data_IF_952452766874
#
_entry.id   IF_952452766874
#
_cell.length_a   1.000
_cell.length_b   1.000
_cell.length_c   1.000
_cell.angle_alpha   90.00
_cell.angle_beta   90.00
_cell.angle_gamma   90.00
#
_symmetry.space_group_name_H-M   'P 1'
#
loop_
_entity.id
_entity.type
_entity.pdbx_description
1 polymer ?
#
# COMPACT_ATOMS: atom_id res chain seq x y z
N UNK A 1 -6.92 3.66 1.29
CA UNK A 1 -5.92 4.20 1.74
C UNK A 1 -4.88 3.48 2.68
N UNK A 2 -5.19 2.67 3.67
CA UNK A 2 -4.18 1.85 4.49
C UNK A 2 -4.22 0.55 3.70
N UNK A 3 -4.48 0.14 2.94
CA UNK A 3 -4.50 -1.06 2.40
C UNK A 3 -3.55 -0.73 1.18
N UNK A 4 -3.26 0.04 0.41
CA UNK A 4 -2.32 0.99 -0.47
C UNK A 4 -1.17 1.11 0.01
N UNK A 5 -1.37 1.71 1.69
CA UNK A 5 0.34 2.12 2.24
C UNK A 5 0.64 0.50 2.30
N UNK A 6 0.24 -0.59 2.73
CA UNK A 6 0.49 -1.43 3.33
C UNK A 6 1.02 -2.78 2.31
N UNK A 7 0.43 -2.83 1.13
CA UNK A 7 1.06 -3.64 0.30
C UNK A 7 2.13 -2.70 -0.97
N UNK A 8 2.12 -1.52 -0.92
CA UNK A 8 3.26 -0.68 -1.09
C UNK A 8 4.49 -0.35 -0.47
N UNK A 9 4.19 -1.25 1.25
CA UNK A 9 5.20 -0.25 1.89
C UNK A 9 5.85 0.99 1.97
N UNK A 10 5.28 1.68 1.43
CA UNK A 10 5.37 3.13 1.83
C UNK A 10 4.93 3.63 2.91
N UNK A 11 5.85 5.03 3.26
CA UNK A 11 5.78 6.01 4.63
C UNK A 11 4.29 6.66 4.13
N UNK A 12 3.21 6.28 4.94
CA UNK A 12 1.87 7.09 5.59
C UNK A 12 1.91 8.22 4.82
N UNK A 13 2.97 9.56 4.73
CA UNK A 13 2.80 10.67 4.17
C UNK A 13 3.34 10.72 3.03
N UNK A 14 4.11 9.99 1.86
CA UNK A 14 4.05 9.42 0.65
C UNK A 14 2.76 8.67 -0.57
N UNK A 15 1.77 7.73 0.76
CA UNK A 15 0.35 7.62 0.73
C UNK A 15 -0.45 9.00 0.76
N UNK A 16 -0.44 9.89 1.74
CA UNK A 16 -1.68 11.47 2.11
C UNK A 16 -1.20 12.12 0.65
N UNK A 17 0.36 12.20 0.42
CA UNK A 17 0.34 12.97 -1.24
C UNK A 17 0.18 13.01 -2.40
N UNK A 18 0.06 11.33 -2.39
CA UNK A 18 -0.26 10.38 -3.51
C UNK A 18 -1.04 11.12 -4.96
N UNK A 19 -0.74 11.23 -6.01
CA UNK A 19 -1.11 12.10 -7.22
C UNK A 19 -1.78 10.78 -8.10
N UNK A 20 -2.78 11.11 -8.84
CA UNK A 20 -3.16 10.55 -10.14
C UNK A 20 -1.88 10.71 -11.15
N UNK A 21 -1.30 11.87 -11.39
CA UNK A 21 -0.52 11.91 -12.21
C UNK A 21 1.09 11.10 -11.66
N UNK A 22 1.18 10.56 -10.53
CA UNK A 22 2.23 9.97 -10.21
C UNK A 22 2.09 8.49 -10.70
N UNK A 23 0.70 7.85 -10.93
CA UNK A 23 0.47 6.96 -11.13
C UNK A 23 0.71 6.64 -12.92
N UNK A 24 1.70 5.77 -13.10
CA UNK A 24 1.78 5.12 -14.62
C UNK A 24 1.10 3.53 -14.99
N UNK A 25 0.02 3.33 -15.35
CA UNK A 25 -0.58 2.07 -15.55
C UNK A 25 0.00 1.45 -16.62
N UNK A 26 0.89 1.84 -17.34
CA UNK A 26 0.98 1.36 -18.70
C UNK A 26 2.16 0.68 -18.14
N UNK A 27 3.06 0.72 -17.01
CA UNK A 27 4.08 0.61 -16.79
C UNK A 27 3.93 0.00 -15.18
N UNK A 28 2.78 -0.03 -14.79
CA UNK A 28 2.38 -0.90 -13.31
C UNK A 28 3.26 -0.22 -12.55
N UNK A 29 3.34 0.96 -12.32
CA UNK A 29 4.51 1.99 -11.41
C UNK A 29 3.65 3.26 -10.89
N UNK A 30 4.40 3.84 -9.82
CA UNK A 30 3.98 5.04 -8.86
C UNK A 30 5.69 5.29 -9.46
N UNK A 31 5.39 6.60 -9.72
CA UNK A 31 7.23 7.48 -10.24
C UNK A 31 6.70 9.04 -9.47
N UNK A 32 7.50 8.14 -7.78
CA UNK A 32 7.60 9.42 -6.60
C UNK A 32 8.66 10.40 -6.69
N UNK A 33 8.14 12.17 -6.94
CA UNK A 33 8.84 12.78 -7.93
C UNK A 33 10.08 13.02 -6.44
N UNK A 34 11.61 13.35 -7.25
CA UNK A 34 12.42 13.87 -6.10
C UNK A 34 11.88 14.46 -4.25
N UNK A 35 11.03 15.72 -4.57
CA UNK A 35 11.08 16.37 -3.79
C UNK A 35 10.14 15.68 -2.55
N UNK A 36 9.40 14.64 -2.65
CA UNK A 36 8.54 14.05 -1.80
C UNK A 36 9.32 13.46 -1.30
N UNK A 37 10.38 12.63 -1.99
CA UNK A 37 11.16 11.18 -1.17
C UNK A 37 11.79 12.19 0.28
N UNK A 38 12.03 11.47 1.44
CA UNK A 38 12.38 11.81 2.81
C UNK A 38 13.43 12.64 2.66
N UNK A 39 14.85 12.15 1.89
CA UNK A 39 15.82 12.63 1.58
C UNK A 39 16.14 13.53 0.60
N UNK A 40 14.93 14.00 -0.71
CA UNK A 40 15.38 14.77 -1.53
C UNK A 40 16.52 14.95 -2.46
N UNK A 41 17.13 13.81 -2.64
CA UNK A 41 17.92 13.57 -3.42
C UNK A 41 18.18 12.63 -4.55
N UNK A 42 19.23 12.93 -5.48
CA UNK A 42 18.71 11.72 -6.67
C UNK A 42 17.53 11.73 -7.25
N UNK A 43 17.76 10.66 -8.11
CA UNK A 43 16.22 10.84 -9.76
C UNK A 43 14.77 10.66 -8.88
N UNK A 44 13.90 10.56 -9.28
CA UNK A 44 12.41 9.69 -9.08
C UNK A 44 12.83 8.52 -8.30
N UNK A 45 11.98 7.99 -7.96
CA UNK A 45 12.01 6.82 -7.04
C UNK A 45 10.68 6.40 -7.66
N UNK A 46 11.00 4.50 -8.26
CA UNK A 46 9.99 3.80 -9.01
C UNK A 46 9.22 3.08 -7.99
N UNK A 47 7.94 2.71 -7.78
CA UNK A 47 7.39 2.23 -6.92
C UNK A 47 6.69 1.06 -7.65
N UNK A 48 7.18 -0.21 -7.88
CA UNK A 48 6.56 -1.15 -8.67
C UNK A 48 5.11 -1.69 -8.05
N UNK A 49 4.25 -0.99 -8.99
CA UNK A 49 2.59 -1.75 -8.47
C UNK A 49 2.30 -3.48 -8.36
N UNK A 50 2.00 -4.07 -7.08
CA UNK A 50 1.37 -5.31 -7.66
C UNK A 50 0.14 -5.04 -7.89
N UNK A 51 -0.75 -5.97 -8.55
CA UNK A 51 -1.88 -7.04 -8.66
C UNK A 51 -2.91 -6.26 -7.97
N UNK A 52 -2.50 -6.81 -6.45
CA UNK A 52 -3.67 -5.88 -5.31
C UNK A 52 -3.32 -4.23 -5.45
N UNK A 53 -2.03 -3.99 -5.01
CA UNK A 53 -2.42 -2.06 -5.29
C UNK A 53 -3.09 -1.88 -6.62
N UNK A 54 -3.23 -2.54 -8.22
CA UNK A 54 -3.68 -2.34 -9.10
C UNK A 54 -4.88 -2.05 -9.27
N UNK A 55 -5.45 -3.09 -8.33
CA UNK A 55 -6.56 -3.27 -8.31
C UNK A 55 -7.45 -2.42 -6.94
N UNK A 56 -6.97 -1.83 -5.85
CA UNK A 56 -7.13 -0.90 -4.92
C UNK A 56 -7.36 0.17 -5.69
N UNK A 57 -6.29 0.68 -6.47
CA UNK A 57 -6.28 1.80 -6.80
C UNK A 57 -7.38 2.59 -7.77
N UNK A 58 -7.47 1.17 -8.70
CA UNK A 58 -8.75 1.08 -9.73
C UNK A 58 -10.13 1.87 -8.94
N UNK A 59 -10.19 0.90 -8.09
CA UNK A 59 -11.27 0.97 -6.95
C UNK A 59 -11.49 1.88 -6.63
N UNK A 60 -10.87 2.81 -6.30
CA UNK A 60 -10.82 3.77 -5.10
C UNK A 60 -10.72 5.18 -6.82
N UNK A 61 -10.38 4.78 -8.02
CA UNK A 61 -10.92 5.84 -9.28
C UNK A 61 -12.08 6.16 -9.60
N UNK A 62 -13.11 4.38 -9.19
CA UNK A 62 -14.66 4.12 -9.81
C UNK A 62 -15.26 5.20 -8.53
N UNK A 63 -14.51 5.00 -7.53
CA UNK A 63 -15.32 5.89 -6.20
C UNK A 63 -14.71 7.29 -5.88
N UNK A 64 -13.89 7.89 -7.12
CA UNK A 64 -13.50 9.03 -6.88
C UNK A 64 -14.20 10.17 -7.50
N UNK A 65 -15.39 10.29 -7.88
CA UNK A 65 -15.83 11.35 -8.76
C UNK A 65 -15.61 13.25 -8.84
N UNK A 66 -14.59 13.31 -7.79
CA UNK A 66 -13.96 14.77 -7.89
C UNK A 66 -13.33 14.89 -8.81
N UNK A 67 -12.34 15.89 -9.17
CA UNK A 67 -11.35 16.36 -10.05
C UNK A 67 -10.37 16.73 -9.39
N UNK A 68 -10.37 15.91 -8.66
CA UNK A 68 -8.74 16.19 -7.55
C UNK A 68 -7.56 15.41 -8.59
N UNK A 69 -6.66 16.20 -7.81
CA UNK A 69 -5.13 15.69 -8.58
C UNK A 69 -4.63 14.63 -7.52
N UNK A 70 -5.26 14.83 -6.27
CA UNK A 70 -4.79 13.64 -4.84
C UNK A 70 -5.68 12.70 -5.22
N UNK A 71 -5.05 11.14 -4.75
CA UNK A 71 -6.05 9.82 -4.66
C UNK A 71 -6.68 9.79 -3.46
N UNK A 72 -5.85 10.24 -2.81
CA UNK A 72 -6.75 10.30 -1.01
C UNK A 72 -7.33 11.42 -0.72
N UNK A 73 -8.39 12.00 -0.38
CA UNK A 73 -8.80 13.22 0.16
C UNK A 73 -9.49 12.96 1.50
N UNK A 74 -10.11 14.07 2.41
CA UNK A 74 -11.39 13.91 3.17
C UNK A 74 -12.54 14.27 2.51
N UNK A 75 -14.01 13.79 3.05
CA UNK A 75 -14.96 14.07 2.22
C UNK A 75 -15.31 15.58 2.43
N UNK A 76 -14.58 16.39 2.94
CA UNK A 76 -14.51 17.97 3.18
C UNK A 76 -13.70 18.26 1.70
N UNK A 77 -13.24 17.68 1.00
CA UNK A 77 -12.16 17.71 -0.25
C UNK A 77 -11.07 18.17 0.40
N UNK A 78 -10.84 17.99 1.59
CA UNK A 78 -9.38 18.55 1.79
C UNK A 78 -8.24 17.17 1.97
N UNK A 79 -6.99 17.78 1.74
CA UNK A 79 -6.12 16.27 2.06
C UNK A 79 -5.90 15.93 3.50
N UNK A 80 -5.91 14.89 3.72
CA UNK A 80 -5.47 13.80 4.51
C UNK A 80 -4.24 14.53 5.38
N UNK A 81 -4.43 14.20 6.93
CA UNK A 81 -3.13 14.67 7.72
C UNK A 81 -2.24 13.60 8.17
N UNK A 82 -1.41 13.09 8.05
CA UNK A 82 -0.49 12.03 8.26
C UNK A 82 -0.53 11.23 9.68
N UNK A 83 -0.19 13.00 10.30
CA UNK A 83 -0.95 11.83 11.98
C UNK A 83 -2.20 11.37 12.33
N UNK A 84 -3.43 12.16 11.72
CA UNK A 84 -4.58 11.65 12.01
C UNK A 84 -4.55 10.05 11.34
N UNK A 85 -4.13 9.83 9.93
CA UNK A 85 -4.00 8.26 9.50
C UNK A 85 -3.15 7.39 10.43
N UNK A 86 -1.67 7.69 10.63
CA UNK A 86 -1.01 7.37 11.74
C UNK A 86 -1.62 7.00 12.95
N UNK A 87 -2.46 7.94 13.78
CA UNK A 87 -3.24 7.47 14.92
C UNK A 87 -4.30 6.58 14.58
N UNK A 88 -4.80 6.16 13.50
CA UNK A 88 -5.70 5.27 12.89
C UNK A 88 -5.46 4.30 12.51
N UNK A 89 -4.07 4.16 11.84
CA UNK A 89 -3.34 2.59 11.64
C UNK A 89 -2.69 2.20 13.12
N UNK A 90 -3.05 2.67 14.07
CA UNK A 90 -2.54 2.37 15.29
C UNK A 90 -3.72 1.69 16.19
N UNK A 91 -5.16 2.08 15.76
CA UNK A 91 -5.71 1.05 16.39
C UNK A 91 -6.61 0.26 14.99
N UNK A 92 -6.02 0.10 14.00
CA UNK A 92 -6.42 -1.06 12.95
C UNK A 92 -4.79 -1.98 12.60
N UNK A 93 -4.03 -1.88 12.87
CA UNK A 93 -2.95 -2.64 12.66
C UNK A 93 -1.83 -2.73 13.66
N UNK A 94 -2.04 -3.76 14.93
CA UNK A 94 -1.29 -3.04 16.19
C UNK A 94 -0.16 -4.42 16.19
N UNK A 95 0.78 -4.01 15.65
CA UNK A 95 2.08 -4.59 15.87
C UNK A 95 3.16 -3.59 16.41
N UNK A 96 4.09 -3.75 17.19
CA UNK A 96 5.02 -2.99 17.65
C UNK A 96 6.40 -2.94 16.61
N UNK A 97 6.32 -3.08 15.35
CA UNK A 97 7.20 -2.99 14.39
C UNK A 97 6.08 -2.42 13.46
N UNK A 98 6.27 -1.37 12.76
CA UNK A 98 5.31 -0.84 11.98
C UNK A 98 5.35 -1.30 10.28
N UNK A 99 4.36 -1.21 9.60
CA UNK A 99 4.52 -2.10 8.32
C UNK A 99 5.49 -2.09 7.40
N UNK A 100 6.49 -0.94 7.29
CA UNK A 100 7.56 -0.90 6.51
C UNK A 100 8.35 -2.13 7.13
N UNK A 101 8.63 -2.20 8.71
CA UNK A 101 9.95 -2.74 9.54
C UNK A 101 9.23 -4.97 9.32
N UNK A 102 7.88 -4.94 8.99
CA UNK A 102 6.77 -6.02 8.76
C UNK A 102 7.21 -6.71 7.63
N UNK A 103 7.60 -5.60 6.43
CA UNK A 103 7.95 -5.83 5.40
C UNK A 103 9.29 -6.49 5.28
N UNK A 104 10.25 -5.78 5.90
CA UNK A 104 11.23 -5.97 6.03
C UNK A 104 12.13 -7.51 6.61
N UNK A 105 11.58 -7.87 7.68
CA UNK A 105 11.32 -8.93 8.68
C UNK A 105 11.02 -10.10 7.38
N UNK A 106 9.50 -9.98 6.93
CA UNK A 106 9.02 -10.59 5.83
C UNK A 106 10.20 -11.36 4.97
N UNK A 107 10.73 -9.67 4.07
CA UNK A 107 11.85 -9.96 3.20
C UNK A 107 12.93 -11.03 3.67
N UNK A 108 13.53 -10.64 5.04
CA UNK A 108 14.66 -11.27 5.19
C UNK A 108 14.19 -13.11 5.45
N UNK A 109 12.95 -13.04 5.82
CA UNK A 109 12.15 -14.53 5.98
C UNK A 109 11.82 -15.81 4.91
N UNK A 110 11.88 -14.70 4.22
CA UNK A 110 11.34 -15.36 2.46
C UNK A 110 12.50 -15.28 1.48
N UNK A 111 13.69 -15.10 1.71
CA UNK A 111 14.77 -15.51 1.02
C UNK A 111 14.82 -14.31 -0.20
N UNK A 112 14.57 -12.74 0.41
CA UNK A 112 14.14 -11.84 -0.59
C UNK A 112 15.49 -11.13 0.12
N UNK A 113 16.64 -10.71 -0.77
CA UNK A 113 17.87 -9.91 -0.29
C UNK A 113 17.96 -8.61 0.22
N UNK A 114 18.98 -8.41 0.70
CA UNK A 114 18.89 -7.22 1.89
C UNK A 114 18.72 -5.98 1.02
N UNK A 115 19.55 -6.09 -0.05
CA UNK A 115 19.60 -4.73 -1.33
C UNK A 115 17.99 -4.71 -1.71
N UNK A 116 17.64 -5.72 -1.91
CA UNK A 116 15.97 -5.32 -2.77
C UNK A 116 15.17 -4.81 -1.82
N UNK A 117 14.84 -5.83 -0.60
CA UNK A 117 14.45 -5.31 0.03
C UNK A 117 14.84 -3.74 1.19
N UNK A 118 15.64 -3.50 1.06
CA UNK A 118 16.16 -1.92 1.25
C UNK A 118 15.72 -0.83 0.27
N UNK A 119 15.84 -1.33 -1.00
CA UNK A 119 15.92 -0.25 -2.07
C UNK A 119 13.99 0.19 -1.92
N UNK A 120 13.58 -1.14 -2.05
CA UNK A 120 11.85 -1.08 -1.93
C UNK A 120 11.58 -0.44 -0.96
N UNK A 121 12.15 -0.09 0.33
CA UNK A 121 12.12 0.81 1.17
C UNK A 121 12.61 2.43 0.68
N UNK A 122 13.03 2.37 0.00
CA UNK A 122 14.18 3.62 -0.66
C UNK A 122 14.86 3.80 0.95
N UNK A 123 15.50 2.78 0.86
CA UNK A 123 16.41 3.00 2.26
C UNK A 123 17.90 3.34 1.71
N UNK A 124 19.02 3.16 2.42
CA UNK A 124 20.24 3.27 2.09
C UNK A 124 20.81 2.13 2.20
N UNK A 125 20.93 1.47 1.23
CA UNK A 125 21.20 -0.42 0.73
C UNK A 125 22.60 -0.59 1.95
N UNK A 126 23.68 0.16 1.99
CA UNK A 126 24.58 0.50 3.46
C UNK A 126 24.71 1.68 4.14
N UNK A 127 25.24 2.00 5.09
CA UNK A 127 25.68 3.28 5.86
C UNK A 127 27.49 3.42 5.22
N UNK A 128 27.67 2.42 4.79
CA UNK A 128 28.79 2.66 4.10
C UNK A 128 28.92 3.46 2.64
N UNK A 129 29.46 4.44 2.02
CA UNK A 129 29.38 4.83 1.06
C UNK A 129 30.29 3.95 -0.28
N UNK A 130 30.98 3.83 0.31
CA UNK A 130 32.19 2.48 -0.33
C UNK A 130 31.32 1.67 -1.27
N UNK A 131 30.55 0.53 0.24
CA UNK A 131 29.81 -0.34 -0.77
C UNK A 131 28.10 0.25 -1.76
N UNK A 132 28.02 0.87 -1.30
CA UNK A 132 26.83 2.45 -2.22
C UNK A 132 27.06 2.52 -3.45
N UNK A 133 28.83 2.25 -4.19
CA UNK A 133 29.26 3.09 -5.17
C UNK A 133 29.49 1.87 -6.11
N UNK A 134 29.71 0.88 -5.29
CA UNK A 134 29.34 -0.70 -6.13
C UNK A 134 27.87 -1.14 -6.79
N UNK A 135 27.22 -0.76 -5.74
CA UNK A 135 25.47 -1.00 -6.05
C UNK A 135 24.76 0.12 -7.04
N UNK A 136 25.03 0.14 -8.21
CA UNK A 136 24.22 0.88 -9.10
C UNK A 136 23.27 0.82 -9.93
N UNK A 137 22.58 -0.71 -9.26
CA UNK A 137 21.05 -1.14 -9.79
C UNK A 137 20.29 -1.05 -8.75
N UNK A 138 19.34 -0.82 -9.25
CA UNK A 138 18.06 -0.59 -8.40
C UNK A 138 17.11 -1.85 -8.48
N UNK A 139 17.48 -3.22 -9.07
CA UNK A 139 17.39 -4.29 -9.13
C UNK A 139 15.51 -4.21 -9.10
N UNK A 140 15.19 -3.34 -10.59
CA UNK A 140 13.86 -3.37 -10.52
C UNK A 140 12.88 -4.61 -10.67
N UNK A 141 13.20 -5.52 -11.26
CA UNK A 141 13.12 -6.73 -11.56
C UNK A 141 12.39 -7.69 -10.11
N UNK A 142 13.78 -8.06 -9.41
CA UNK A 142 14.02 -8.03 -8.40
C UNK A 142 13.09 -7.64 -7.16
N UNK A 143 12.93 -6.00 -7.57
CA UNK A 143 11.95 -5.89 -6.51
C UNK A 143 10.48 -5.66 -6.56
N UNK A 144 9.92 -5.70 -8.20
CA UNK A 144 8.88 -6.40 -8.80
C UNK A 144 8.31 -7.46 -8.18
N UNK A 145 9.10 -8.57 -8.38
CA UNK A 145 8.76 -9.87 -7.50
C UNK A 145 8.80 -10.14 -6.10
N UNK A 146 9.46 -9.32 -5.49
CA UNK A 146 9.37 -8.98 -4.07
C UNK A 146 8.30 -8.42 -3.76
N UNK A 147 7.76 -6.98 -4.04
CA UNK A 147 6.20 -6.38 -3.53
C UNK A 147 5.31 -7.17 -4.05
N UNK A 148 5.39 -7.82 -5.67
CA UNK A 148 3.88 -9.09 -5.83
C UNK A 148 3.93 -9.89 -4.74
N UNK A 149 4.97 -10.95 -4.41
CA UNK A 149 5.02 -11.81 -3.30
C UNK A 149 4.81 -11.45 -1.85
N UNK A 150 5.02 -9.75 -1.83
CA UNK A 150 4.48 -9.14 -0.34
C UNK A 150 3.27 -9.42 -0.47
N UNK A 151 2.65 -8.41 -1.22
CA UNK A 151 0.93 -8.23 -1.41
C UNK A 151 0.48 -9.96 -1.63
N UNK A 152 0.85 -10.74 -1.77
CA UNK A 152 0.16 -11.77 -2.05
C UNK A 152 0.08 -12.29 -0.67
N UNK A 153 1.06 -12.32 -0.11
CA UNK A 153 1.06 -12.67 1.43
C UNK A 153 0.23 -12.20 2.39
N UNK A 154 0.30 -10.66 2.42
CA UNK A 154 -0.48 -9.54 3.54
C UNK A 154 -1.99 -9.84 2.83
N UNK A 155 -2.36 -9.70 1.64
CA UNK A 155 -3.33 -8.89 1.20
C UNK A 155 -3.86 -9.99 -0.17
N UNK A 156 -4.66 -11.68 -0.04
CA UNK A 156 -4.69 -12.50 -1.22
C UNK A 156 -5.76 -11.83 -2.11
N UNK A 157 -5.61 -11.91 -3.58
CA UNK A 157 -6.33 -11.66 -4.38
C UNK A 157 -7.80 -12.28 -4.19
N UNK A 158 -7.80 -13.22 -4.14
CA UNK A 158 -9.33 -13.88 -3.74
C UNK A 158 -10.19 -13.14 -1.90
N UNK A 159 -9.06 -12.82 -1.34
CA UNK A 159 -9.56 -12.00 -0.36
C UNK A 159 -10.11 -10.45 -0.48
N UNK A 160 -9.18 -10.06 -1.29
CA UNK A 160 -9.51 -8.76 -1.79
C UNK A 160 -10.67 -8.38 -2.50
N UNK A 161 -10.88 -9.12 -3.22
CA UNK A 161 -11.92 -9.28 -4.68
C UNK A 161 -13.26 -10.21 -3.93
N UNK A 162 -13.11 -10.35 -2.53
CA UNK A 162 -14.46 -11.36 -2.58
C UNK A 162 -14.91 -12.83 -3.48
N UNK A 163 -13.62 -13.37 -4.19
CA UNK A 163 -14.16 -13.90 -5.41
C UNK A 163 -14.70 -15.70 -4.49
N UNK A 164 -14.47 -15.82 -3.24
CA UNK A 164 -15.03 -17.22 -2.85
C UNK A 164 -16.62 -16.82 -2.51
N UNK A 165 -17.09 -15.47 -2.65
CA UNK A 165 -18.66 -15.06 -2.36
C UNK A 165 -19.38 -14.96 -3.68
N UNK A 166 -20.28 -15.54 -3.56
CA UNK A 166 -21.73 -16.01 -5.22
C UNK A 166 -22.21 -14.09 -4.84
N UNK A 167 -22.01 -13.80 -5.98
CA UNK A 167 -23.07 -12.68 -5.96
C UNK A 167 -24.02 -12.09 -5.66
N UNK A 168 -25.24 -13.09 -4.78
CA UNK A 168 -25.70 -12.90 -3.78
C UNK A 168 -26.07 -12.74 -2.14
N UNK A 169 -24.23 -13.30 -2.01
CA UNK A 169 -23.83 -12.86 -0.55
C UNK A 169 -23.04 -11.92 -0.68
N UNK A 170 -22.42 -11.15 -2.30
CA UNK A 170 -21.95 -10.16 -2.51
C UNK A 170 -23.28 -8.93 -2.07
N UNK A 171 -23.85 -8.86 -2.47
CA UNK A 171 -25.17 -7.81 -2.37
C UNK A 171 -25.64 -8.26 -1.26
N UNK A 172 -25.74 -9.07 -0.11
CA UNK A 172 -25.99 -9.10 1.42
C UNK A 172 -24.66 -7.90 1.77
N UNK A 173 -23.69 -8.64 1.72
CA UNK A 173 -22.60 -7.29 2.19
C UNK A 173 -22.52 -6.23 1.73
N UNK A 174 -23.04 -5.38 0.50
CA UNK A 174 -23.66 -4.38 0.27
C UNK A 174 -24.63 -3.33 0.89
N UNK A 175 -25.92 -4.32 0.98
CA UNK A 175 -26.85 -4.03 1.84
C UNK A 175 -26.71 -3.47 2.85
N UNK A 176 -25.19 -4.16 3.94
CA UNK A 176 -25.48 -3.58 5.31
C UNK A 176 -25.11 -2.74 5.38
N UNK A 177 -25.63 -1.44 5.77
CA UNK A 177 -24.78 -0.11 5.56
C UNK A 177 -23.94 -0.10 6.64
N UNK A 178 -22.92 0.92 6.06
CA UNK A 178 -21.50 1.00 6.44
C UNK A 178 -21.86 1.47 8.08
N UNK A 179 -21.11 0.64 8.96
CA UNK A 179 -21.74 1.15 10.17
C UNK A 179 -20.92 2.52 10.56
N UNK A 180 -21.99 3.13 11.24
CA UNK A 180 -21.63 4.88 11.17
C UNK A 180 -20.39 4.73 12.13
N UNK A 181 -20.19 3.99 12.92
CA UNK A 181 -18.48 4.19 13.67
C UNK A 181 -17.65 3.94 13.14
N UNK A 182 -17.48 3.92 11.79
CA UNK A 182 -16.00 3.86 11.21
C UNK A 182 -15.23 2.83 11.22
N UNK A 183 -15.40 1.52 11.69
CA UNK A 183 -14.59 0.54 11.10
C UNK A 183 -14.77 0.11 9.91
N UNK A 184 -14.01 0.26 9.04
CA UNK A 184 -13.83 -0.15 7.46
C UNK A 184 -13.77 -1.94 7.43
N UNK A 185 -13.63 -2.14 6.25
CA UNK A 185 -13.88 -3.53 6.14
C UNK A 185 -12.48 -4.35 7.14
N UNK A 186 -11.69 -4.16 7.24
CA UNK A 186 -10.95 -4.74 9.04
C UNK A 186 -11.55 -4.87 9.86
N UNK A 187 -13.16 -4.75 10.35
CA UNK A 187 -14.04 -4.74 11.48
C UNK A 187 -14.51 -6.11 10.91
N UNK A 188 -14.79 -6.35 9.66
CA UNK A 188 -16.08 -7.67 9.68
C UNK A 188 -14.94 -8.72 10.09
N UNK A 189 -14.30 -9.38 10.37
CA UNK A 189 -13.80 -10.70 10.70
C UNK A 189 -14.01 -10.99 12.07
N UNK A 190 -14.33 -10.35 12.92
CA UNK A 190 -14.10 -10.97 14.51
C UNK A 190 -15.43 -11.14 15.23
N UNK A 191 -16.58 -10.16 14.83
CA UNK A 191 -17.94 -10.35 15.87
C UNK A 191 -19.28 -10.84 15.13
N UNK A 192 -19.53 -10.70 13.73
CA UNK A 192 -20.93 -10.46 13.53
C UNK A 192 -21.15 -10.45 12.03
N UNK A 193 -20.99 -12.21 11.24
CA UNK A 193 -21.21 -12.37 10.66
C UNK A 193 -21.31 -14.42 10.19
N UNK A 194 -22.48 -14.63 10.83
CA UNK A 194 -23.29 -15.99 10.84
C UNK A 194 -23.85 -16.08 9.30
N UNK A 195 -22.89 -15.90 8.37
CA UNK A 195 -23.06 -16.23 7.16
C UNK A 195 -24.03 -17.30 6.54
N UNK A 196 -24.20 -18.26 7.40
CA UNK A 196 -24.77 -19.72 7.45
C UNK A 196 -23.96 -20.50 6.26
N UNK A 197 -22.86 -20.38 6.29
CA UNK A 197 -22.06 -21.53 6.00
C UNK A 197 -21.67 -22.82 6.63
#
# INVERSE_FOLDING_TARGET
MIMLTVVLATRVNECCDLSWTEINLNNNTIVLPKERKKFKKGDPFIIPLSKQALWIINEIRNLNTNSSTLIFLRNDGTKLHKDNVRKFMGTVCTSLHGTRSNFRNWCARNNISSEVAELSLMHAVSPNATTRSYLRDDFMDMRIEAMQKWADYILPMEILTASFLTDVQKAKLKAVPYHEKGRGWVGLYRDQWNLGL
#
